data_IF_905711891266
#
_entry.id   IF_905711891266
#
_cell.length_a   1.000
_cell.length_b   1.000
_cell.length_c   1.000
_cell.angle_alpha   90.00
_cell.angle_beta   90.00
_cell.angle_gamma   90.00
#
_symmetry.space_group_name_H-M   'P 1'
#
loop_
_entity.id
_entity.type
_entity.pdbx_description
1 polymer ?
#
# COMPACT_ATOMS: atom_id res chain seq x y z
N UNK A 1 -20.53 13.89 19.12
CA UNK A 1 -20.17 12.41 19.46
C UNK A 1 -20.59 11.63 18.10
N UNK A 2 -21.74 11.96 17.25
CA UNK A 2 -21.78 10.70 16.19
C UNK A 2 -20.64 11.49 15.16
N UNK A 3 -20.02 12.04 14.69
CA UNK A 3 -19.24 12.23 13.76
C UNK A 3 -17.76 11.14 14.13
N UNK A 4 -17.48 11.47 15.55
CA UNK A 4 -16.77 10.31 16.07
C UNK A 4 -16.84 9.00 16.33
N UNK A 5 -18.29 8.42 16.71
CA UNK A 5 -18.56 6.90 16.07
C UNK A 5 -18.43 6.83 15.24
N UNK A 6 -19.32 7.46 13.66
CA UNK A 6 -19.05 7.29 12.43
C UNK A 6 -17.56 7.21 11.84
N UNK A 7 -16.39 7.92 12.52
CA UNK A 7 -15.09 7.54 11.81
C UNK A 7 -14.42 6.31 12.68
N UNK A 8 -14.88 5.92 13.79
CA UNK A 8 -14.44 4.79 14.99
C UNK A 8 -14.58 3.44 13.97
N UNK A 9 -16.28 3.45 13.23
CA UNK A 9 -17.16 2.62 12.74
C UNK A 9 -16.35 2.65 11.39
N UNK A 10 -16.04 3.95 10.45
CA UNK A 10 -15.32 3.41 9.09
C UNK A 10 -14.04 3.13 9.19
N UNK A 11 -13.58 3.44 10.32
CA UNK A 11 -12.17 2.87 10.58
C UNK A 11 -12.16 1.04 10.76
N UNK A 12 -13.08 0.59 11.57
CA UNK A 12 -12.98 -0.46 11.70
C UNK A 12 -13.30 -1.37 10.20
N UNK A 13 -14.24 -0.51 9.41
CA UNK A 13 -14.38 -1.37 7.90
C UNK A 13 -13.42 -1.34 7.20
N UNK A 14 -12.55 -0.25 7.58
CA UNK A 14 -10.73 -0.03 6.50
C UNK A 14 -10.08 -0.66 6.98
N UNK A 15 -10.25 -0.91 8.37
CA UNK A 15 -8.95 -1.80 8.20
C UNK A 15 -9.63 -3.75 8.02
N UNK A 16 -10.32 -3.87 8.17
CA UNK A 16 -11.67 -4.93 7.75
C UNK A 16 -11.48 -5.68 5.99
N UNK A 17 -11.33 -4.18 5.38
CA UNK A 17 -10.86 -4.41 3.97
C UNK A 17 -10.28 -4.69 3.54
N UNK A 18 -8.86 -3.83 4.22
CA UNK A 18 -7.89 -4.30 3.73
C UNK A 18 -7.21 -5.47 3.67
N UNK A 19 -7.56 -6.43 4.69
CA UNK A 19 -7.13 -7.77 5.08
C UNK A 19 -7.81 -8.76 3.60
N UNK A 20 -8.88 -8.24 4.11
CA UNK A 20 -10.21 -9.02 3.28
C UNK A 20 -10.43 -8.93 1.36
N UNK A 21 -10.00 -7.59 1.13
CA UNK A 21 -10.05 -7.63 -0.03
C UNK A 21 -8.89 -8.08 -1.16
N UNK A 22 -7.42 -7.95 -0.37
CA UNK A 22 -6.33 -9.13 -0.83
C UNK A 22 -6.73 -10.15 -1.29
N UNK A 23 -6.77 -10.98 -0.18
CA UNK A 23 -7.38 -12.60 -0.11
C UNK A 23 -8.53 -12.96 -0.99
N UNK A 24 -9.61 -12.17 -0.99
CA UNK A 24 -10.84 -12.41 -2.18
C UNK A 24 -10.02 -12.27 -3.41
N UNK A 25 -9.45 -11.69 -3.83
CA UNK A 25 -8.98 -11.39 -4.84
C UNK A 25 -7.70 -12.64 -5.59
N UNK A 26 -6.95 -12.62 -4.59
CA UNK A 26 -6.20 -13.84 -4.53
C UNK A 26 -6.57 -15.38 -4.55
N UNK A 27 -8.02 -15.33 -4.17
CA UNK A 27 -8.60 -16.46 -4.09
C UNK A 27 -9.54 -16.88 -5.64
N UNK A 28 -9.85 -15.72 -6.23
CA UNK A 28 -11.25 -15.89 -6.81
C UNK A 28 -10.04 -15.37 -8.50
N UNK A 29 -9.02 -14.65 -8.28
CA UNK A 29 -8.37 -13.99 -9.50
C UNK A 29 -7.48 -15.55 -10.10
N UNK A 30 -6.99 -15.70 -11.28
CA UNK A 30 -6.72 -16.64 -12.37
C UNK A 30 -5.09 -16.15 -11.93
N UNK A 31 -4.39 -16.94 -11.97
CA UNK A 31 -2.44 -16.38 -11.74
C UNK A 31 -2.07 -15.92 -12.95
N UNK A 32 -3.17 -16.23 -14.09
CA UNK A 32 -1.91 -15.49 -15.22
C UNK A 32 -2.50 -13.87 -14.76
N UNK A 33 -3.36 -13.42 -14.34
CA UNK A 33 -3.71 -11.94 -14.41
C UNK A 33 -4.34 -11.70 -13.10
N UNK A 34 -3.75 -12.31 -12.00
CA UNK A 34 -3.51 -11.82 -10.62
C UNK A 34 -3.10 -10.86 -10.19
N UNK A 35 -1.36 -10.53 -11.09
CA UNK A 35 -0.77 -9.48 -11.08
C UNK A 35 -0.75 -7.56 -11.04
N UNK A 36 -2.19 -7.65 -12.46
CA UNK A 36 -2.94 -6.63 -12.50
C UNK A 36 -3.98 -6.52 -11.72
N UNK A 37 -4.62 -7.75 -12.09
CA UNK A 37 -5.66 -7.44 -10.71
C UNK A 37 -5.49 -7.34 -9.59
N UNK A 38 -4.00 -7.82 -9.18
CA UNK A 38 -4.08 -7.47 -7.63
C UNK A 38 -3.50 -6.02 -7.17
N UNK A 39 -3.19 -5.20 -8.51
CA UNK A 39 -2.73 -3.75 -8.05
C UNK A 39 -3.97 -3.13 -8.94
N UNK A 40 -5.35 -3.53 -8.77
CA UNK A 40 -6.61 -3.12 -8.82
C UNK A 40 -7.27 -1.89 -7.13
N UNK A 41 -6.72 -2.77 -6.13
CA UNK A 41 -7.37 -2.19 -4.91
C UNK A 41 -6.23 -0.31 -4.59
N UNK A 42 -5.18 -0.73 -5.10
CA UNK A 42 -4.34 0.35 -4.88
C UNK A 42 -4.76 1.77 -5.42
N UNK A 43 -5.03 1.35 -6.44
CA UNK A 43 -5.73 2.47 -7.92
C UNK A 43 -7.23 2.91 -7.37
N UNK A 44 -7.73 2.23 -7.06
CA UNK A 44 -8.88 2.61 -6.13
C UNK A 44 -9.11 3.02 -5.74
N UNK A 45 -8.06 2.89 -4.39
CA UNK A 45 -7.84 3.92 -3.32
C UNK A 45 -7.37 5.09 -3.70
N UNK A 46 -6.40 5.28 -4.49
CA UNK A 46 -6.10 6.37 -5.42
C UNK A 46 -7.20 7.32 -6.11
N UNK A 47 -8.35 6.76 -7.06
CA UNK A 47 -9.28 7.27 -7.75
C UNK A 47 -9.90 7.72 -6.43
N UNK A 48 -10.67 7.12 -5.47
CA UNK A 48 -11.02 7.57 -4.33
C UNK A 48 -10.16 8.86 -3.21
N UNK A 49 -8.84 8.88 -3.30
CA UNK A 49 -8.60 10.55 -3.13
C UNK A 49 -8.96 11.04 -3.97
N UNK A 50 -8.59 11.09 -4.93
CA UNK A 50 -9.10 12.48 -6.17
C UNK A 50 -10.61 12.36 -6.05
N UNK A 51 -11.54 11.75 -5.78
CA UNK A 51 -12.92 12.18 -5.89
C UNK A 51 -13.33 12.67 -4.47
N UNK A 52 -12.80 12.18 -3.38
CA UNK A 52 -12.66 13.22 -2.60
C UNK A 52 -11.73 14.65 -2.48
N UNK A 53 -10.94 14.82 -3.13
CA UNK A 53 -10.38 16.05 -3.34
C UNK A 53 -11.34 16.50 -4.55
N UNK A 54 -11.81 16.32 -5.82
CA UNK A 54 -12.54 17.09 -6.67
C UNK A 54 -14.17 17.37 -5.90
N UNK A 55 -14.52 16.36 -5.34
CA UNK A 55 -15.73 16.71 -4.55
C UNK A 55 -15.82 17.45 -3.28
N UNK A 56 -14.65 17.48 -2.51
CA UNK A 56 -14.33 18.20 -1.26
C UNK A 56 -13.95 19.68 -1.51
N UNK A 57 -13.48 19.86 -2.72
CA UNK A 57 -13.52 21.54 -3.14
C UNK A 57 -14.67 22.33 -3.81
N UNK A 58 -15.71 21.88 -3.78
CA UNK A 58 -16.61 21.90 -4.44
C UNK A 58 -17.97 21.84 -3.65
N UNK A 59 -17.77 20.92 -1.80
CA UNK A 59 -19.31 21.00 -1.54
C UNK A 59 -18.38 20.74 0.07
N UNK A 60 -19.53 21.05 0.74
CA UNK A 60 -19.56 21.12 2.38
C UNK A 60 -19.03 19.94 2.74
N UNK A 61 -18.21 19.70 4.03
CA UNK A 61 -17.51 18.15 4.51
C UNK A 61 -18.58 16.82 4.78
N UNK A 62 -19.94 17.35 5.11
CA UNK A 62 -21.39 16.65 5.21
C UNK A 62 -21.61 15.92 3.95
N UNK A 63 -21.47 16.80 2.49
CA UNK A 63 -21.86 16.40 1.74
C UNK A 63 -20.81 15.28 1.06
N UNK A 64 -20.05 15.53 0.98
CA UNK A 64 -18.67 14.60 0.99
C UNK A 64 -19.09 13.34 1.72
N UNK A 65 -19.27 13.20 3.04
CA UNK A 65 -19.53 11.96 3.37
C UNK A 65 -21.05 11.26 2.68
N UNK A 66 -21.93 11.93 2.72
CA UNK A 66 -22.92 11.11 2.11
C UNK A 66 -22.69 11.03 0.78
N UNK A 67 -21.86 11.09 0.01
CA UNK A 67 -20.97 10.85 -1.35
C UNK A 67 -20.19 9.42 -1.10
N UNK A 68 -19.71 9.47 -0.18
CA UNK A 68 -18.79 8.50 0.57
C UNK A 68 -19.65 7.28 0.89
N UNK A 69 -20.97 7.39 1.57
CA UNK A 69 -21.66 6.02 2.15
C UNK A 69 -22.62 5.95 1.00
N UNK A 70 -22.33 6.38 -0.23
CA UNK A 70 -23.45 5.78 -1.48
C UNK A 70 -22.92 4.69 -2.40
N UNK A 71 -21.13 4.83 -2.55
CA UNK A 71 -20.06 3.90 -2.90
C UNK A 71 -19.97 2.36 -2.21
N UNK A 72 -20.00 2.26 -0.87
CA UNK A 72 -20.25 1.06 0.12
C UNK A 72 -21.50 0.61 -0.39
N UNK A 73 -22.44 1.22 -0.93
CA UNK A 73 -23.62 0.91 -0.41
C UNK A 73 -23.88 -0.24 -1.82
N UNK A 74 -23.38 0.33 -3.08
CA UNK A 74 -23.57 -0.10 -3.96
C UNK A 74 -22.83 -0.98 -4.34
N UNK A 75 -21.58 -1.05 -3.63
CA UNK A 75 -20.86 -2.34 -3.83
C UNK A 75 -21.60 -3.48 -3.14
N UNK A 76 -21.73 -3.19 -1.96
CA UNK A 76 -22.63 -4.02 -1.03
C UNK A 76 -23.58 -4.69 -1.96
N UNK A 77 -24.57 -4.07 -2.72
CA UNK A 77 -25.48 -4.59 -3.73
C UNK A 77 -25.08 -5.34 -4.59
N UNK A 78 -23.72 -5.30 -5.39
CA UNK A 78 -22.97 -6.24 -6.71
C UNK A 78 -22.61 -6.88 -6.05
N UNK A 79 -22.09 -6.91 -4.38
CA UNK A 79 -21.73 -8.01 -3.76
C UNK A 79 -22.76 -9.26 -3.80
N UNK A 80 -23.70 -9.05 -3.52
CA UNK A 80 -25.02 -10.12 -3.28
C UNK A 80 -25.16 -11.02 -4.34
N UNK A 81 -24.53 -10.79 -5.92
CA UNK A 81 -24.76 -11.26 -6.36
C UNK A 81 -23.65 -12.30 -7.16
N UNK A 82 -22.56 -12.15 -6.44
CA UNK A 82 -21.18 -12.89 -6.78
C UNK A 82 -21.28 -13.88 -5.68
N UNK A 83 -20.64 -15.04 -6.18
CA UNK A 83 -20.80 -15.86 -5.38
C UNK A 83 -19.50 -15.99 -4.69
N UNK A 84 -19.84 -16.82 -2.80
CA UNK A 84 -18.72 -17.00 -2.18
C UNK A 84 -17.28 -17.42 -2.57
N UNK A 85 -15.86 -17.18 -2.21
CA UNK A 85 -14.94 -18.10 -2.81
C UNK A 85 -14.64 -19.33 -2.57
N UNK A 86 -15.03 -20.55 -3.53
CA UNK A 86 -14.51 -21.86 -3.84
C UNK A 86 -13.98 -21.89 -2.42
N UNK A 87 -12.74 -21.71 -2.01
CA UNK A 87 -12.32 -22.19 -0.83
C UNK A 87 -12.52 -21.82 0.68
N UNK A 88 -13.97 -20.60 0.74
CA UNK A 88 -14.49 -20.76 1.70
C UNK A 88 -15.10 -21.72 1.62
N UNK A 89 -16.23 -23.00 0.69
CA UNK A 89 -16.95 -23.34 0.57
C UNK A 89 -16.48 -24.83 1.57
N UNK A 90 -15.18 -25.24 0.72
CA UNK A 90 -14.48 -26.18 1.35
C UNK A 90 -14.24 -25.76 2.45
N UNK A 91 -13.73 -24.77 3.44
CA UNK A 91 -13.26 -24.63 4.60
C UNK A 91 -14.09 -24.73 5.51
N UNK A 92 -15.19 -24.62 5.04
CA UNK A 92 -16.67 -25.06 6.03
C UNK A 92 -16.85 -26.43 6.11
N UNK A 93 -16.44 -26.90 5.21
CA UNK A 93 -17.06 -28.33 4.43
C UNK A 93 -16.26 -29.75 5.52
N UNK A 94 -16.24 -29.62 6.69
CA UNK A 94 -16.09 -30.64 7.47
C UNK A 94 -17.42 -31.89 7.27
N UNK A 95 -18.70 -31.41 6.80
CA UNK A 95 -19.93 -32.37 7.12
C UNK A 95 -20.93 -32.22 5.69
N UNK A 96 -20.38 -32.70 4.32
CA UNK A 96 -21.37 -32.77 3.46
C UNK A 96 -21.14 -32.65 1.84
N UNK A 97 -21.63 -33.91 1.27
CA UNK A 97 -21.25 -34.00 -0.24
C UNK A 97 -22.03 -32.60 -1.33
N UNK A 98 -22.64 -32.21 -0.66
CA UNK A 98 -23.61 -31.07 -1.33
C UNK A 98 -22.38 -29.29 -1.72
N UNK A 99 -21.79 -29.63 -0.47
CA UNK A 99 -20.62 -28.29 -0.50
C UNK A 99 -19.64 -27.88 -1.53
N UNK A 100 -19.26 -29.21 -1.69
CA UNK A 100 -18.20 -29.64 -3.16
C UNK A 100 -18.51 -29.33 -4.42
N UNK A 101 -19.92 -29.37 -4.28
CA UNK A 101 -20.83 -28.86 -5.77
C UNK A 101 -20.95 -27.20 -5.53
N UNK A 102 -21.50 -27.09 -4.34
CA UNK A 102 -21.04 -25.71 -4.54
C UNK A 102 -19.89 -24.47 -5.00
N UNK A 103 -18.50 -25.36 -4.23
CA UNK A 103 -17.15 -24.70 -4.89
C UNK A 103 -17.09 -25.02 -6.12
N UNK A 104 -17.73 -25.76 -6.96
CA UNK A 104 -17.60 -26.54 -7.71
C UNK A 104 -18.44 -25.30 -9.22
N UNK A 105 -19.67 -24.97 -8.66
CA UNK A 105 -20.32 -24.01 -9.23
C UNK A 105 -19.78 -22.53 -9.45
N UNK A 106 -19.85 -22.10 -7.89
CA UNK A 106 -18.67 -20.77 -7.41
C UNK A 106 -17.46 -21.01 -8.62
N UNK A 107 -17.01 -22.15 -8.73
CA UNK A 107 -15.62 -22.28 -9.58
C UNK A 107 -16.02 -21.35 -11.36
N UNK A 108 -16.85 -22.25 -11.36
CA UNK A 108 -17.17 -22.47 -12.91
C UNK A 108 -17.83 -21.02 -13.31
N UNK A 109 -18.89 -20.48 -12.22
CA UNK A 109 -18.79 -18.93 -12.44
C UNK A 109 -17.59 -17.69 -12.67
N UNK A 110 -16.59 -18.45 -11.58
CA UNK A 110 -15.89 -17.11 -11.85
C UNK A 110 -14.67 -17.79 -12.84
N UNK A 111 -14.33 -19.45 -13.59
CA UNK A 111 -13.37 -19.70 -14.57
C UNK A 111 -14.51 -19.29 -16.07
N UNK A 112 -15.72 -19.48 -15.86
CA UNK A 112 -16.46 -19.52 -17.51
C UNK A 112 -16.99 -20.98 -17.25
N UNK A 113 -18.32 -21.08 -17.32
CA UNK A 113 -19.42 -22.58 -17.48
C UNK A 113 -18.68 -23.44 -18.42
N UNK A 114 -17.73 -23.61 -19.29
CA UNK A 114 -17.42 -24.51 -20.34
C UNK A 114 -16.14 -25.04 -20.18
N UNK A 115 -15.21 -24.09 -18.89
CA UNK A 115 -14.02 -24.62 -18.34
C UNK A 115 -13.72 -25.66 -17.47
N UNK A 116 -12.94 -26.90 -17.44
CA UNK A 116 -12.99 -27.93 -16.65
C UNK A 116 -11.91 -27.25 -15.44
N UNK A 117 -12.68 -27.04 -14.26
CA UNK A 117 -12.68 -26.67 -12.78
C UNK A 117 -11.90 -28.17 -12.13
N UNK A 118 -12.06 -29.00 -12.34
CA UNK A 118 -12.17 -30.32 -11.31
C UNK A 118 -10.40 -30.58 -11.14
N UNK A 119 -9.68 -30.08 -11.95
CA UNK A 119 -8.44 -29.88 -11.42
C UNK A 119 -8.15 -29.08 -10.58
N UNK A 120 -8.50 -27.90 -10.60
CA UNK A 120 -8.41 -26.82 -10.31
C UNK A 120 -8.92 -26.85 -8.19
N UNK A 121 -10.35 -27.69 -8.26
CA UNK A 121 -11.28 -28.08 -7.36
C UNK A 121 -10.26 -28.93 -6.44
N UNK A 122 -9.85 -29.90 -6.90
CA UNK A 122 -8.85 -31.09 -6.29
C UNK A 122 -7.61 -30.01 -6.06
N UNK A 123 -6.66 -29.33 -6.10
CA UNK A 123 -5.57 -28.74 -5.71
C UNK A 123 -5.94 -27.66 -4.96
N UNK A 124 -7.27 -27.29 -4.88
CA UNK A 124 -8.01 -26.35 -3.68
C UNK A 124 -8.28 -27.62 -2.00
N UNK A 125 -8.39 -28.60 -2.54
CA UNK A 125 -9.01 -29.62 -1.47
C UNK A 125 -7.58 -30.19 -0.65
N UNK A 126 -6.91 -30.53 -1.28
CA UNK A 126 -5.70 -30.88 -1.48
C UNK A 126 -5.40 -30.15 -0.62
N UNK A 127 -4.62 -28.27 -1.13
CA UNK A 127 -4.02 -27.52 -0.11
C UNK A 127 -5.14 -27.13 1.43
N UNK A 128 -6.43 -27.13 1.19
CA UNK A 128 -7.06 -27.31 2.53
C UNK A 128 -6.71 -28.27 3.67
N UNK A 129 -6.68 -28.97 3.41
CA UNK A 129 -6.48 -30.77 4.14
C UNK A 129 -4.87 -30.16 4.58
N UNK A 130 -3.83 -29.85 3.71
CA UNK A 130 -2.63 -29.52 4.49
C UNK A 130 -3.24 -28.69 5.67
N UNK A 131 -3.86 -27.84 4.84
CA UNK A 131 -3.49 -26.13 6.16
C UNK A 131 -4.66 -26.27 7.09
N UNK A 132 -6.14 -27.17 7.23
CA UNK A 132 -6.71 -27.27 8.71
C UNK A 132 -5.59 -28.63 9.64
N UNK A 133 -4.97 -29.26 9.20
CA UNK A 133 -4.07 -29.81 10.41
C UNK A 133 -2.79 -29.20 10.60
N UNK A 134 -3.35 -27.91 10.10
CA UNK A 134 -2.09 -26.91 10.94
C UNK A 134 -2.61 -25.40 11.52
N UNK A 135 -3.39 -25.74 12.97
CA UNK A 135 -3.88 -24.34 13.14
C UNK A 135 -2.46 -23.50 13.74
N UNK A 136 -2.53 -22.50 13.12
CA UNK A 136 -1.29 -21.41 13.56
C UNK A 136 -1.55 -20.45 14.75
N UNK A 137 -0.44 -20.82 15.71
CA UNK A 137 -1.14 -20.27 16.94
C UNK A 137 -0.41 -18.08 16.63
N UNK A 138 -0.81 -17.86 17.07
CA UNK A 138 -0.10 -16.05 16.97
C UNK A 138 1.28 -16.37 17.44
N UNK A 139 1.43 -17.77 18.01
CA UNK A 139 3.08 -17.35 18.92
C UNK A 139 3.87 -17.80 17.59
N UNK A 140 3.30 -18.65 17.01
CA UNK A 140 4.26 -19.57 15.54
C UNK A 140 4.87 -18.91 14.74
N UNK A 141 4.13 -17.49 15.06
CA UNK A 141 4.89 -16.21 14.22
C UNK A 141 6.60 -15.57 14.47
N UNK A 142 6.40 -16.09 16.24
CA UNK A 142 7.32 -15.80 16.56
C UNK A 142 8.78 -16.71 16.17
N UNK A 143 8.90 -18.10 15.80
CA UNK A 143 9.42 -18.66 15.74
C UNK A 143 10.54 -18.75 14.40
N UNK A 144 11.81 -19.32 14.65
CA UNK A 144 13.19 -18.78 14.33
C UNK A 144 12.29 -18.71 12.72
N UNK A 145 11.81 -19.89 11.93
CA UNK A 145 11.21 -19.84 10.97
C UNK A 145 11.01 -18.92 9.93
N UNK A 146 10.23 -17.86 10.55
CA UNK A 146 9.00 -17.06 10.44
C UNK A 146 9.65 -15.31 10.78
N UNK A 147 10.21 -15.49 11.85
CA UNK A 147 10.40 -14.19 12.31
C UNK A 147 11.06 -13.19 11.61
N UNK A 148 12.13 -13.26 10.79
CA UNK A 148 13.12 -12.78 9.47
C UNK A 148 11.76 -12.20 8.68
N UNK A 149 10.96 -12.88 7.86
CA UNK A 149 10.29 -12.24 7.14
C UNK A 149 9.06 -11.51 7.37
N UNK A 150 8.53 -11.89 8.73
CA UNK A 150 7.97 -10.91 9.78
C UNK A 150 8.67 -9.78 10.06
N UNK A 151 9.63 -9.87 10.49
CA UNK A 151 10.46 -8.12 11.06
C UNK A 151 10.90 -7.17 9.46
N UNK A 152 11.17 -8.00 8.47
CA UNK A 152 11.25 -7.67 7.18
C UNK A 152 9.94 -6.45 6.71
N UNK A 153 8.83 -7.54 6.81
CA UNK A 153 7.26 -6.80 6.53
C UNK A 153 7.36 -5.86 7.20
N UNK A 154 7.23 -5.92 8.89
CA UNK A 154 7.08 -4.80 9.80
C UNK A 154 7.74 -3.37 9.16
N UNK A 155 9.33 -4.12 9.31
CA UNK A 155 9.84 -2.85 9.18
C UNK A 155 9.59 -1.43 7.41
N UNK A 156 9.38 -2.16 6.76
CA UNK A 156 8.85 -1.91 5.11
C UNK A 156 7.62 -1.21 5.46
N UNK A 157 6.75 -1.54 6.24
CA UNK A 157 5.83 -1.19 6.57
C UNK A 157 5.67 0.41 7.50
N UNK A 158 6.39 -0.19 8.49
CA UNK A 158 6.88 1.19 9.28
C UNK A 158 7.61 2.70 8.79
N UNK A 159 8.84 1.97 7.54
CA UNK A 159 9.51 2.82 7.07
C UNK A 159 8.21 3.94 6.02
N UNK A 160 7.70 3.01 5.28
CA UNK A 160 6.44 4.10 4.73
C UNK A 160 5.71 4.41 5.17
N UNK A 161 5.39 4.30 6.63
CA UNK A 161 4.54 5.49 6.87
C UNK A 161 5.29 6.69 7.94
N UNK A 162 6.63 6.34 8.10
CA UNK A 162 7.01 7.47 8.68
C UNK A 162 7.86 8.06 7.79
N UNK A 163 8.00 7.83 6.47
CA UNK A 163 8.10 8.83 5.42
C UNK A 163 6.72 10.44 5.67
N UNK A 164 5.81 10.24 6.06
CA UNK A 164 5.21 11.12 6.51
C UNK A 164 3.92 11.18 5.46
N UNK A 165 3.95 10.68 4.34
CA UNK A 165 2.71 10.63 3.31
C UNK A 165 0.90 10.44 3.49
N UNK A 166 0.82 9.83 4.59
CA UNK A 166 -0.40 10.40 5.18
C UNK A 166 -0.78 11.15 5.69
N UNK A 167 -0.01 12.01 6.78
CA UNK A 167 0.51 13.31 7.06
C UNK A 167 0.20 14.03 5.89
N UNK A 168 0.71 14.46 5.25
CA UNK A 168 1.49 15.45 3.99
C UNK A 168 0.22 15.10 3.43
N UNK A 169 -0.42 13.94 3.21
CA UNK A 169 -1.71 13.99 2.34
C UNK A 169 -3.00 14.33 3.30
N UNK A 170 -2.92 14.25 4.02
CA UNK A 170 -4.73 14.64 4.82
C UNK A 170 -4.04 16.38 5.27
N UNK A 171 -3.08 16.68 5.54
CA UNK A 171 -2.71 18.18 5.46
C UNK A 171 -2.21 18.99 4.42
N UNK A 172 -2.72 18.55 3.52
CA UNK A 172 -2.18 19.16 1.96
C UNK A 172 -2.06 19.98 1.63
N UNK A 173 -3.79 20.70 2.35
CA UNK A 173 -4.19 22.03 2.02
C UNK A 173 -3.54 22.72 2.56
N UNK A 174 -3.47 22.68 3.91
CA UNK A 174 -2.66 23.38 5.08
C UNK A 174 -0.88 23.55 4.62
N UNK A 175 -0.57 22.63 4.16
CA UNK A 175 1.10 22.77 3.79
C UNK A 175 1.24 23.36 2.69
N UNK A 176 0.38 23.61 1.99
CA UNK A 176 0.48 24.57 0.54
C UNK A 176 0.05 26.12 0.97
N UNK A 177 -1.31 26.35 1.92
CA UNK A 177 -1.49 27.61 2.20
C UNK A 177 -0.04 28.06 3.37
N UNK A 178 0.65 27.39 3.89
CA UNK A 178 1.58 27.52 4.77
C UNK A 178 2.60 27.70 3.80
N UNK A 179 2.84 27.05 2.73
CA UNK A 179 3.77 28.10 1.45
C UNK A 179 3.32 29.17 0.82
N UNK A 180 2.39 29.73 1.01
CA UNK A 180 2.12 30.97 0.55
C UNK A 180 1.72 31.25 -0.93
N UNK A 181 1.54 29.50 -1.92
CA UNK A 181 1.73 29.73 -3.07
C UNK A 181 0.41 30.45 -3.80
N UNK A 182 0.50 30.84 -4.68
CA UNK A 182 -0.47 32.02 -5.80
C UNK A 182 -1.84 31.07 -5.95
N UNK A 183 -1.28 29.60 -6.09
CA UNK A 183 -2.20 28.84 -6.32
C UNK A 183 -3.38 28.38 -5.11
N UNK A 184 -4.55 28.21 -4.93
CA UNK A 184 -5.48 27.93 -4.20
C UNK A 184 -5.42 26.68 -4.02
N UNK A 185 -5.02 26.27 -2.42
CA UNK A 185 -5.13 25.24 -1.71
C UNK A 185 -5.63 23.53 -2.16
N UNK A 186 -7.06 24.13 -2.85
CA UNK A 186 -7.46 23.28 -2.92
C UNK A 186 -6.97 23.00 -4.89
N UNK A 187 -7.14 23.91 -5.73
CA UNK A 187 -6.66 23.26 -7.37
C UNK A 187 -5.49 22.93 -7.18
N UNK A 188 -4.51 22.69 -5.93
CA UNK A 188 -3.51 21.97 -5.81
C UNK A 188 -3.71 20.66 -5.33
N UNK A 189 -4.38 20.39 -4.35
CA UNK A 189 -4.77 18.72 -4.16
C UNK A 189 -5.68 17.93 -5.06
N UNK A 190 -6.28 18.80 -5.75
CA UNK A 190 -6.69 17.93 -7.28
C UNK A 190 -5.37 17.84 -8.51
N UNK A 191 -4.82 18.65 -8.23
CA UNK A 191 -3.95 18.33 -9.93
C UNK A 191 -3.34 17.32 -8.76
N UNK A 192 -2.53 17.43 -7.54
CA UNK A 192 -1.72 16.15 -7.18
C UNK A 192 -2.85 15.02 -6.89
N UNK A 193 -3.79 14.91 -6.65
CA UNK A 193 -4.76 13.75 -7.00
C UNK A 193 -4.67 13.34 -8.47
N UNK A 194 -4.82 13.66 -9.51
CA UNK A 194 -4.72 13.23 -10.55
C UNK A 194 -3.18 13.02 -11.53
N UNK A 195 -2.08 13.64 -10.85
CA UNK A 195 -0.52 13.39 -10.74
C UNK A 195 -1.06 11.38 -10.12
N UNK A 196 -1.09 11.73 -9.08
CA UNK A 196 -0.82 10.62 -8.34
C UNK A 196 -1.96 9.18 -8.66
N UNK A 197 -3.25 9.53 -9.41
CA UNK A 197 -3.49 8.52 -10.17
C UNK A 197 -2.85 7.87 -11.15
N UNK A 198 -2.45 8.81 -12.36
CA UNK A 198 -2.08 8.77 -13.58
C UNK A 198 -0.39 7.77 -13.04
N UNK A 199 0.29 8.32 -12.04
CA UNK A 199 1.72 8.13 -11.25
C UNK A 199 0.88 6.25 -11.18
N UNK A 200 0.04 5.82 -10.62
CA UNK A 200 -0.03 5.03 -10.08
C UNK A 200 -0.38 3.90 -11.04
N UNK A 201 -0.87 4.70 -12.15
CA UNK A 201 -0.73 3.62 -13.55
C UNK A 201 0.10 3.52 -13.84
N UNK A 202 0.67 4.05 -13.78
CA UNK A 202 2.50 3.84 -14.18
C UNK A 202 3.40 2.83 -13.77
N UNK A 203 2.93 3.13 -12.60
CA UNK A 203 3.73 2.43 -11.42
C UNK A 203 3.48 0.84 -11.48
N UNK A 204 2.08 0.89 -11.50
CA UNK A 204 1.31 -1.01 -12.37
C UNK A 204 1.90 -1.47 -13.30
N UNK A 205 2.17 -1.19 -14.25
CA UNK A 205 2.59 -1.34 -15.57
C UNK A 205 3.91 -1.71 -15.92
N UNK A 206 4.76 -1.02 -14.72
CA UNK A 206 6.19 -1.13 -14.63
C UNK A 206 6.82 -2.00 -13.32
N UNK A 207 5.74 -2.21 -12.78
CA UNK A 207 6.50 -2.88 -11.42
C UNK A 207 6.96 -4.23 -12.00
N UNK A 208 6.27 -5.35 -12.91
CA UNK A 208 6.42 -6.30 -12.83
C UNK A 208 7.86 -6.68 -13.82
N UNK A 209 7.93 -5.15 -14.88
CA UNK A 209 9.01 -5.33 -15.92
C UNK A 209 10.63 -4.71 -14.83
N UNK A 210 10.39 -3.91 -14.35
CA UNK A 210 11.70 -3.41 -13.70
C UNK A 210 12.22 -4.22 -12.49
N UNK A 211 10.92 -4.92 -11.73
CA UNK A 211 11.31 -5.39 -10.20
C UNK A 211 11.40 -4.46 -9.08
N UNK A 212 10.87 -5.49 -7.82
CA UNK A 212 10.33 -4.81 -6.93
C UNK A 212 11.62 -3.70 -6.36
N UNK A 213 12.50 -3.95 -5.88
CA UNK A 213 13.61 -3.85 -5.22
C UNK A 213 14.34 -2.07 -6.07
N UNK A 214 14.46 -2.05 -7.66
CA UNK A 214 14.90 -1.14 -8.09
C UNK A 214 13.71 -0.11 -8.35
N UNK A 215 12.28 -0.66 -8.58
CA UNK A 215 11.32 0.33 -7.81
C UNK A 215 11.19 1.14 -6.83
N UNK A 216 11.66 0.26 -5.49
CA UNK A 216 11.94 0.89 -4.14
C UNK A 216 12.76 1.86 -4.57
N UNK A 217 14.36 1.67 -4.80
CA UNK A 217 15.34 2.62 -4.79
C UNK A 217 15.35 4.13 -5.63
N UNK A 218 14.76 3.75 -6.95
CA UNK A 218 14.18 4.83 -7.77
C UNK A 218 13.29 5.83 -6.73
N UNK A 219 12.07 5.18 -6.00
CA UNK A 219 11.36 5.82 -5.48
C UNK A 219 12.06 6.88 -4.31
N UNK A 220 12.60 6.05 -3.38
CA UNK A 220 13.37 6.54 -2.22
C UNK A 220 14.05 7.75 -2.71
N UNK A 221 14.80 7.88 -3.81
CA UNK A 221 15.73 8.78 -4.45
C UNK A 221 15.22 10.58 -4.31
N UNK A 222 13.76 9.84 -5.59
CA UNK A 222 13.09 11.41 -5.66
C UNK A 222 11.66 11.90 -4.66
N UNK A 223 11.78 10.79 -3.43
CA UNK A 223 11.20 11.55 -2.25
C UNK A 223 12.38 11.68 -1.57
N UNK A 224 13.60 11.49 -1.62
CA UNK A 224 14.47 12.12 -0.49
C UNK A 224 14.69 13.55 -1.01
N UNK A 225 14.85 13.74 -2.77
CA UNK A 225 15.39 14.78 -3.11
C UNK A 225 14.18 15.74 -3.09
N UNK A 226 12.99 15.12 -3.35
CA UNK A 226 11.25 15.86 -3.38
C UNK A 226 11.34 16.60 -1.47
N UNK A 227 11.40 16.15 -0.71
CA UNK A 227 11.69 16.39 0.69
C UNK A 227 12.59 17.23 1.50
N UNK A 228 13.66 17.00 0.78
CA UNK A 228 14.82 17.93 0.85
C UNK A 228 13.99 19.38 0.31
N UNK A 229 14.08 19.17 -1.09
CA UNK A 229 13.36 20.62 -1.51
C UNK A 229 12.63 21.39 -0.59
N UNK A 230 11.58 20.50 -0.49
CA UNK A 230 10.35 20.94 0.60
C UNK A 230 10.53 21.90 1.80
N UNK A 231 11.84 20.68 2.58
CA UNK A 231 12.33 21.17 3.31
C UNK A 231 13.35 22.43 3.75
N UNK A 232 13.75 22.59 2.84
CA UNK A 232 14.81 23.62 2.45
C UNK A 232 14.15 25.17 1.93
N UNK A 233 12.68 24.76 1.25
CA UNK A 233 11.68 25.98 1.09
C UNK A 233 11.27 26.64 2.62
N UNK A 234 10.92 25.39 3.13
CA UNK A 234 10.14 26.53 4.54
C UNK A 234 11.30 26.68 5.06
N UNK A 235 12.42 26.18 4.90
CA UNK A 235 13.89 26.67 6.21
C UNK A 235 13.88 28.11 5.40
N UNK A 236 14.25 28.40 4.30
CA UNK A 236 14.00 29.95 3.95
C UNK A 236 13.25 31.07 4.29
N UNK A 237 11.79 30.33 3.94
CA UNK A 237 10.22 31.02 4.59
C UNK A 237 10.34 31.22 6.13
N UNK A 238 11.05 30.37 6.97
CA UNK A 238 11.13 30.81 8.12
C UNK A 238 12.39 31.25 8.90
N UNK A 239 13.37 31.30 8.14
CA UNK A 239 14.30 32.20 8.30
C UNK A 239 13.98 33.62 7.63
N UNK A 240 13.71 33.99 6.44
CA UNK A 240 12.46 35.74 6.32
C UNK A 240 11.56 36.24 7.35
N UNK A 241 10.81 35.11 7.66
CA UNK A 241 10.02 35.34 8.92
C UNK A 241 10.15 35.71 10.31
N UNK A 242 11.36 35.20 10.55
CA UNK A 242 12.74 35.88 11.82
C UNK A 242 13.07 36.95 11.86
N UNK A 243 12.69 37.67 10.63
CA UNK A 243 14.46 39.31 10.50
C UNK A 243 12.69 39.98 10.48
N UNK A 244 13.20 40.96 11.51
CA UNK A 244 12.12 42.23 11.10
C UNK A 244 12.29 42.98 9.81
N UNK A 245 10.69 43.64 9.53
CA UNK A 245 10.64 43.90 8.42
C UNK A 245 11.77 45.16 7.69
N UNK A 246 12.56 45.88 8.48
CA UNK A 246 13.30 46.86 8.48
C UNK A 246 14.67 46.57 8.47
N UNK A 247 14.82 45.03 8.26
CA UNK A 247 16.23 44.45 7.94
C UNK A 247 16.55 44.32 6.40
N UNK A 248 17.80 44.96 5.48
CA UNK A 248 18.42 44.99 4.16
C UNK A 248 18.16 43.78 3.50
N UNK A 249 17.74 42.31 4.91
CA UNK A 249 17.96 41.15 3.56
C UNK A 249 16.49 40.97 3.92
N UNK A 250 15.67 41.75 4.31
CA UNK A 250 14.07 40.62 3.98
C UNK A 250 13.70 40.90 2.93
N UNK A 251 13.79 42.18 2.05
CA UNK A 251 13.66 42.54 0.58
C UNK A 251 14.37 41.52 -0.43
N UNK A 252 15.20 40.87 0.10
CA UNK A 252 15.84 39.72 -0.57
C UNK A 252 15.30 38.58 -0.54
N UNK A 253 15.23 38.03 1.01
CA UNK A 253 14.43 36.81 1.04
C UNK A 253 13.09 36.90 0.46
N UNK A 254 12.34 37.97 0.46
CA UNK A 254 11.02 37.97 0.08
C UNK A 254 11.02 37.84 -1.48
N UNK A 255 11.88 38.37 -2.54
CA UNK A 255 12.06 37.93 -4.01
C UNK A 255 12.61 36.71 -3.76
N UNK A 256 13.19 36.32 -3.17
CA UNK A 256 13.38 34.86 -3.35
C UNK A 256 12.52 34.13 -3.61
N UNK A 257 11.92 33.73 -2.38
CA UNK A 257 10.44 33.09 -2.13
C UNK A 257 9.45 33.52 -3.30
N UNK A 258 9.01 34.54 -3.72
CA UNK A 258 8.15 34.84 -4.68
C UNK A 258 8.98 34.17 -5.90
N UNK A 259 10.10 34.14 -6.33
CA UNK A 259 10.82 33.32 -7.53
C UNK A 259 10.42 31.64 -7.05
N UNK A 260 10.37 31.35 -5.83
CA UNK A 260 10.97 29.44 -5.72
C UNK A 260 9.12 29.43 -5.59
N UNK A 261 8.03 30.03 -5.66
CA UNK A 261 6.98 29.88 -5.21
C UNK A 261 5.94 29.08 -5.73
N UNK A 262 6.59 28.30 -7.18
CA UNK A 262 6.33 27.11 -7.75
C UNK A 262 6.94 25.86 -6.71
N UNK A 263 8.30 25.99 -6.24
CA UNK A 263 8.98 24.87 -5.92
C UNK A 263 8.05 23.72 -4.54
N UNK A 264 7.73 24.07 -3.62
CA UNK A 264 6.54 23.71 -2.98
C UNK A 264 5.65 22.46 -3.85
N UNK A 265 4.89 23.25 -4.76
CA UNK A 265 4.19 22.36 -5.53
C UNK A 265 4.73 21.22 -6.49
N UNK A 266 5.70 21.47 -7.46
CA UNK A 266 6.64 20.76 -7.97
C UNK A 266 7.17 19.45 -7.43
N UNK A 267 7.52 20.03 -6.00
CA UNK A 267 8.26 19.40 -4.91
C UNK A 267 7.07 18.39 -4.72
N UNK A 268 6.33 18.36 -4.03
CA UNK A 268 5.09 17.85 -3.74
C UNK A 268 4.54 16.73 -4.41
N UNK A 269 4.38 17.47 -5.90
CA UNK A 269 3.73 16.17 -7.11
C UNK A 269 4.90 15.16 -7.13
N UNK A 270 6.60 15.65 -7.10
CA UNK A 270 7.47 14.47 -7.60
C UNK A 270 7.84 13.52 -5.83
N UNK A 271 6.95 14.39 -4.82
CA UNK A 271 7.16 13.11 -3.29
C UNK A 271 6.04 12.35 -3.65
N UNK A 272 4.66 12.90 -4.32
CA UNK A 272 3.42 11.97 -4.24
C UNK A 272 3.42 10.92 -5.27
N UNK A 273 4.22 11.19 -6.69
CA UNK A 273 4.27 10.70 -7.52
C UNK A 273 5.64 9.15 -7.21
N UNK A 274 6.73 9.74 -6.35
CA UNK A 274 7.57 8.53 -6.16
C UNK A 274 7.11 8.06 -5.73
N UNK A 275 6.26 8.18 -4.40
CA UNK A 275 5.61 7.39 -3.45
C UNK A 275 4.90 6.32 -4.10
N UNK A 276 3.95 6.76 -5.16
CA UNK A 276 2.82 5.71 -5.60
C UNK A 276 3.95 4.69 -6.64
N UNK A 277 4.99 5.16 -6.75
CA UNK A 277 5.87 4.00 -7.88
C UNK A 277 6.46 3.23 -6.91
N UNK A 278 6.39 3.49 -5.53
CA UNK A 278 8.01 2.53 -4.99
C UNK A 278 6.98 2.14 -3.93
N UNK A 279 7.05 2.78 -2.63
CA UNK A 279 6.83 2.71 -1.30
C UNK A 279 5.19 2.71 -1.05
N UNK A 280 4.64 3.08 -1.97
CA UNK A 280 3.01 3.16 -1.83
C UNK A 280 2.93 1.29 -1.73
N UNK A 281 2.69 0.50 -3.26
CA UNK A 281 2.22 -0.76 -3.48
C UNK A 281 3.34 -1.81 -2.98
N UNK A 282 4.73 -1.06 -2.97
CA UNK A 282 5.53 -2.67 -2.83
C UNK A 282 5.81 -3.10 -1.18
N UNK A 283 5.21 -2.12 -0.34
CA UNK A 283 5.25 -2.86 0.72
C UNK A 283 4.10 -3.48 1.27
N UNK A 284 3.29 -3.78 0.89
CA UNK A 284 2.03 -4.51 0.93
C UNK A 284 2.13 -5.79 -0.13
N UNK A 285 2.68 -5.48 -1.07
CA UNK A 285 2.89 -7.01 -2.07
C UNK A 285 4.02 -7.59 -1.38
N UNK A 286 5.02 -7.00 -0.69
CA UNK A 286 6.37 -7.98 -0.28
C UNK A 286 5.59 -8.61 0.95
N UNK A 287 4.81 -8.47 1.68
CA UNK A 287 3.91 -8.56 2.83
C UNK A 287 3.23 -10.25 2.10
N UNK A 288 2.50 -9.81 1.69
CA UNK A 288 2.06 -10.72 0.63
C UNK A 288 2.93 -12.16 0.26
N UNK A 289 3.91 -11.60 -0.42
CA UNK A 289 4.78 -12.39 -1.01
C UNK A 289 6.19 -13.34 0.01
N UNK A 290 6.45 -12.39 1.23
CA UNK A 290 7.59 -12.76 2.18
C UNK A 290 6.88 -13.74 2.93
N UNK A 291 5.48 -13.75 3.60
CA UNK A 291 4.73 -14.03 4.73
C UNK A 291 4.37 -15.54 4.47
N UNK A 292 4.90 -16.59 4.96
CA UNK A 292 4.69 -18.12 5.22
C UNK A 292 3.30 -18.72 5.19
N UNK A 293 2.71 -19.26 4.09
CA UNK A 293 1.13 -19.66 4.03
C UNK A 293 0.54 -19.94 5.27
N UNK A 294 1.58 -21.31 6.40
CA UNK A 294 1.25 -21.32 7.95
C UNK A 294 0.70 -20.28 8.69
N UNK A 295 1.58 -19.08 8.34
CA UNK A 295 1.48 -17.94 9.50
C UNK A 295 1.08 -16.88 8.49
N UNK A 296 0.24 -16.51 7.39
CA UNK A 296 0.16 -15.59 6.87
C UNK A 296 -1.23 -14.45 7.36
N UNK A 297 -2.33 -15.43 7.90
CA UNK A 297 -3.37 -14.32 8.37
C UNK A 297 -2.79 -14.31 9.75
N UNK A 298 -2.66 -14.68 10.66
CA UNK A 298 -1.63 -13.78 11.63
C UNK A 298 -0.68 -12.30 11.77
N UNK A 299 0.60 -13.24 10.72
CA UNK A 299 1.61 -11.72 10.03
C UNK A 299 1.29 -10.81 9.43
N UNK A 300 0.43 -10.67 8.99
CA UNK A 300 -0.04 -9.79 8.22
C UNK A 300 -1.14 -8.85 9.33
N UNK A 301 -1.65 -9.58 9.93
CA UNK A 301 -3.03 -8.88 10.76
C UNK A 301 -2.01 -7.46 11.83
N UNK A 302 -0.88 -8.20 12.15
CA UNK A 302 0.02 -7.56 12.86
C UNK A 302 0.87 -6.50 12.53
N UNK A 303 1.61 -6.82 11.42
CA UNK A 303 1.89 -5.67 10.32
C UNK A 303 0.57 -5.11 9.92
N UNK A 304 -0.04 -4.92 9.52
CA UNK A 304 -1.10 -4.19 9.27
C UNK A 304 -2.40 -3.42 10.28
N UNK A 305 -1.78 -4.17 11.50
CA UNK A 305 -2.04 -3.12 12.59
C UNK A 305 -1.00 -1.95 13.44
N UNK A 306 0.15 -2.59 12.88
CA UNK A 306 1.19 -1.98 13.27
C UNK A 306 1.26 -0.57 11.83
N UNK A 307 1.01 -0.70 10.54
CA UNK A 307 0.78 0.49 9.46
C UNK A 307 -0.22 1.66 9.92
N UNK A 308 -1.57 0.79 10.52
CA UNK A 308 -2.62 1.62 11.39
C UNK A 308 -2.46 2.41 12.00
N UNK A 309 -1.57 2.21 12.98
CA UNK A 309 -1.34 2.53 14.35
C UNK A 309 0.37 3.92 14.01
N UNK A 310 0.70 3.31 13.18
CA UNK A 310 1.70 4.38 12.86
C UNK A 310 1.08 5.18 12.38
N UNK A 311 -0.02 4.94 11.29
CA UNK A 311 -0.74 6.23 10.42
C UNK A 311 -1.42 7.45 11.22
N UNK A 312 -2.16 6.94 12.17
CA UNK A 312 -2.87 7.11 13.38
C UNK A 312 -1.85 7.91 14.20
N UNK A 313 -0.63 7.45 14.54
CA UNK A 313 0.54 8.50 15.54
C UNK A 313 1.15 9.21 14.42
N UNK A 314 1.80 9.14 13.70
CA UNK A 314 2.00 10.48 12.91
C UNK A 314 1.00 11.67 12.13
N UNK A 315 0.24 11.05 11.96
CA UNK A 315 -0.85 11.84 11.29
C UNK A 315 -1.53 12.87 12.93
N UNK A 316 -1.92 12.23 14.35
CA UNK A 316 -2.02 12.99 15.17
C UNK A 316 -1.23 13.98 15.71
N UNK A 317 0.36 13.42 15.36
CA UNK A 317 1.42 14.12 15.69
C UNK A 317 1.83 15.36 14.92
N UNK A 318 1.68 15.27 13.33
CA UNK A 318 1.83 15.85 12.49
C UNK A 318 1.97 17.35 12.85
N UNK A 319 0.63 18.08 13.18
CA UNK A 319 -0.03 19.41 13.50
C UNK A 319 1.17 19.93 14.54
N UNK A 320 1.57 19.61 15.55
CA UNK A 320 2.32 19.44 16.64
C UNK A 320 3.46 19.89 16.44
N UNK A 321 4.17 18.21 15.24
CA UNK A 321 5.62 18.84 15.36
C UNK A 321 6.14 19.91 14.40
N UNK A 322 5.02 20.44 13.39
CA UNK A 322 4.94 21.50 12.62
C UNK A 322 4.96 22.80 13.62
N UNK A 323 4.21 22.83 14.47
CA UNK A 323 3.84 23.86 15.56
C UNK A 323 5.37 24.44 16.11
N UNK A 324 5.98 23.13 16.97
CA UNK A 324 6.67 23.10 18.11
C UNK A 324 8.19 23.32 16.96
N UNK A 325 8.59 22.10 16.26
CA UNK A 325 9.69 22.30 15.39
C UNK A 325 9.54 23.32 14.18
N UNK A 326 8.81 23.82 13.47
CA UNK A 326 8.39 24.17 12.00
C UNK A 326 8.66 23.50 11.21
N UNK A 327 7.55 23.57 10.11
CA UNK A 327 7.53 22.93 8.82
C UNK A 327 8.96 22.21 8.27
N UNK A 328 9.88 22.94 7.86
CA UNK A 328 11.28 22.35 7.47
C UNK A 328 11.95 21.87 8.07
N UNK A 329 12.36 21.46 9.63
CA UNK A 329 12.55 20.27 10.42
C UNK A 329 11.87 19.27 10.52
N UNK A 330 10.54 18.55 10.16
CA UNK A 330 9.51 18.15 9.97
C UNK A 330 9.92 17.43 8.74
N UNK A 331 10.08 18.23 7.47
CA UNK A 331 10.58 17.73 6.03
C UNK A 331 11.88 17.30 5.79
N UNK A 332 12.61 17.52 6.89
CA UNK A 332 14.32 17.31 6.52
C UNK A 332 14.14 15.73 7.65
N UNK A 333 13.46 15.81 8.44
CA UNK A 333 13.40 14.42 9.39
C UNK A 333 12.95 13.50 8.75
N UNK A 334 11.43 13.37 7.70
CA UNK A 334 11.21 13.00 7.00
C UNK A 334 12.01 12.15 5.84
N UNK A 335 12.94 12.99 5.19
CA UNK A 335 13.79 12.77 4.28
C UNK A 335 15.22 11.91 4.86
N UNK A 336 15.36 11.98 6.17
CA UNK A 336 16.46 11.32 6.38
C UNK A 336 16.01 9.88 6.55
N UNK A 337 14.85 9.98 7.15
CA UNK A 337 13.76 8.40 7.22
C UNK A 337 13.99 8.11 6.22
N UNK A 338 13.59 8.25 4.93
CA UNK A 338 13.58 7.99 3.42
C UNK A 338 15.29 7.20 3.15
N UNK A 339 16.47 8.21 3.51
CA UNK A 339 17.56 8.26 3.30
C UNK A 339 17.81 6.26 4.28
N UNK A 340 17.48 6.41 5.60
CA UNK A 340 17.39 5.06 6.28
C UNK A 340 16.59 3.72 5.82
N UNK A 341 15.65 4.14 5.35
CA UNK A 341 14.51 3.38 4.27
C UNK A 341 15.02 3.06 3.24
N UNK A 342 15.96 3.52 2.73
CA UNK A 342 16.67 2.90 1.08
C UNK A 342 17.49 1.92 1.62
N UNK A 343 18.49 2.15 2.65
CA UNK A 343 19.23 1.36 3.21
C UNK A 343 18.67 0.21 3.11
N UNK A 344 17.82 0.20 4.26
CA UNK A 344 17.00 -1.03 4.86
C UNK A 344 16.28 -1.71 3.45
N UNK A 345 15.72 -0.98 2.63
CA UNK A 345 15.04 -1.57 1.01
C UNK A 345 16.63 -2.54 0.87
N UNK A 346 17.59 -1.98 0.33
CA UNK A 346 18.49 -2.56 -0.54
C UNK A 346 19.31 -3.02 0.32
N UNK A 347 19.63 -3.11 1.29
CA UNK A 347 20.40 -4.17 2.55
C UNK A 347 19.83 -5.29 3.07
N UNK A 348 18.82 -5.24 3.45
CA UNK A 348 17.52 -6.12 4.36
C UNK A 348 17.00 -7.02 3.48
N UNK A 349 15.61 -6.51 2.23
CA UNK A 349 15.13 -6.88 1.85
C UNK A 349 15.60 -7.15 0.18
N UNK A 350 15.02 -9.10 0.57
CA UNK A 350 15.85 -9.44 -1.23
C UNK A 350 14.63 -9.45 -2.12
N UNK A 351 14.80 -8.99 -3.39
CA UNK A 351 14.58 -9.21 -5.23
C UNK A 351 13.68 -10.39 -4.89
N UNK A 352 12.16 -10.29 -5.06
CA UNK A 352 10.81 -10.93 -5.16
C UNK A 352 10.53 -11.80 -6.70
N UNK A 353 10.79 -10.67 -7.26
CA UNK A 353 10.78 -10.86 -8.79
C UNK A 353 10.70 -11.75 -9.52
N UNK A 354 10.11 -12.28 -10.18
CA UNK A 354 10.18 -13.69 -10.80
C UNK A 354 10.49 -15.05 -9.93
N UNK A 355 10.72 -15.03 -8.44
CA UNK A 355 10.82 -16.19 -7.64
C UNK A 355 9.37 -16.62 -7.38
N UNK A 356 9.42 -17.56 -7.20
CA UNK A 356 8.10 -18.45 -6.90
C UNK A 356 7.85 -18.15 -5.19
N UNK A 357 6.84 -18.24 -4.57
CA UNK A 357 6.31 -18.13 -3.19
C UNK A 357 7.35 -19.14 -2.20
N UNK A 358 7.29 -20.35 -2.73
CA UNK A 358 8.44 -21.34 -2.06
C UNK A 358 10.04 -21.09 -2.17
N UNK A 359 10.17 -20.37 -2.86
CA UNK A 359 11.68 -19.73 -2.63
C UNK A 359 11.95 -18.72 -2.21
N UNK A 360 10.83 -17.81 -2.44
CA UNK A 360 10.86 -16.32 -1.60
C UNK A 360 11.09 -17.42 0.19
N UNK A 361 10.51 -17.87 0.68
CA UNK A 361 10.28 -18.51 1.95
C UNK A 361 11.34 -19.11 2.01
N UNK A 362 11.61 -20.31 1.00
CA UNK A 362 13.09 -20.83 1.55
C UNK A 362 14.56 -20.16 1.61
N UNK A 363 14.41 -18.82 0.93
CA UNK A 363 15.66 -17.63 1.18
C UNK A 363 15.22 -17.23 2.26
N UNK A 364 14.10 -16.72 2.72
CA UNK A 364 14.12 -16.09 3.96
C UNK A 364 14.14 -16.79 5.50
N UNK A 365 13.59 -18.03 5.32
CA UNK A 365 13.59 -19.07 6.53
C UNK A 365 15.25 -19.98 6.74
N UNK A 366 15.86 -19.75 5.59
CA UNK A 366 17.33 -20.10 5.99
C UNK A 366 17.29 -21.55 5.39
N UNK A 367 16.43 -21.88 5.02
CA UNK A 367 16.37 -23.41 4.64
C UNK A 367 18.00 -23.58 3.49
N UNK A 368 19.19 -24.10 3.96
CA UNK A 368 20.25 -24.71 2.67
C UNK A 368 19.75 -25.16 1.66
N UNK A 369 19.75 -24.11 0.38
CA UNK A 369 19.89 -24.77 -0.78
C UNK A 369 19.96 -26.27 -0.88
N UNK A 370 18.63 -26.83 -0.62
CA UNK A 370 18.48 -28.46 -0.95
C UNK A 370 19.22 -28.58 -2.77
N UNK A 371 20.23 -28.80 -3.20
CA UNK A 371 20.61 -28.83 -4.52
C UNK A 371 19.76 -29.86 -4.71
N UNK A 372 19.04 -29.84 -6.35
CA UNK A 372 18.57 -31.02 -6.88
C UNK A 372 17.43 -31.24 -7.33
N UNK A 373 16.19 -30.13 -6.59
CA UNK A 373 15.16 -30.98 -6.91
C UNK A 373 14.17 -29.71 -8.23
N UNK A 374 14.56 -28.27 -8.42
CA UNK A 374 13.98 -27.46 -9.27
C UNK A 374 14.35 -28.06 -10.47
N UNK A 375 15.62 -28.91 -10.97
CA UNK A 375 15.77 -29.42 -12.05
C UNK A 375 15.21 -30.34 -12.80
N UNK A 376 14.02 -31.11 -11.86
CA UNK A 376 13.30 -32.38 -12.31
C UNK A 376 11.73 -32.01 -12.59
N UNK A 377 10.93 -30.94 -12.17
CA UNK A 377 9.79 -30.27 -12.69
C UNK A 377 9.87 -30.00 -14.02
N UNK A 378 10.94 -29.13 -14.41
CA UNK A 378 11.52 -28.50 -15.56
C UNK A 378 11.10 -29.76 -16.73
N UNK A 379 11.55 -30.74 -16.14
CA UNK A 379 11.66 -31.82 -17.68
C UNK A 379 10.40 -33.05 -17.60
N UNK A 380 9.65 -32.76 -16.49
CA UNK A 380 8.24 -33.23 -16.86
C UNK A 380 7.14 -32.50 -17.51
N UNK A 381 7.40 -31.34 -17.63
CA UNK A 381 6.42 -30.24 -18.53
C UNK A 381 7.28 -30.63 -20.13
N UNK A 382 8.43 -31.18 -20.26
CA UNK A 382 9.11 -30.80 -21.39
C UNK A 382 8.44 -32.21 -22.70
N UNK A 383 7.63 -32.95 -22.11
CA UNK A 383 7.31 -34.83 -22.43
C UNK A 383 5.91 -34.78 -22.58
N UNK A 384 5.04 -33.55 -23.66
CA UNK A 384 3.94 -34.35 -24.30
C UNK A 384 2.95 -33.17 -24.97
N UNK A 385 3.72 -32.35 -26.28
CA UNK A 385 3.88 -32.04 -27.09
C UNK A 385 4.25 -31.93 -27.93
N UNK A 386 4.10 -33.50 -29.05
CA UNK A 386 4.01 -33.29 -30.87
C UNK A 386 2.68 -33.17 -31.27
#
# INVERSE_FOLDING_TARGET
MMIYVGRVLGGLCVGLLTLTLPVYLSETVQPEIRGILGLLPTTFGNAGILVCFLVGSHVSWWVLAYVGAIVPLVFTTMMCFVPETPRWYISKGESGLNRVEDARSALQWLRGSFNDVEFELEAIQINYEMSSQTSSSLMDVFTRRHIRPFLLSMGLMLIQQLSGINAVIFYTVDIFEMSGSAISGHLSTIIVGVVNLLATFVANAVIDKVGRKVLVYISSGLMVVSLLALGSFFHVRENAESLPADHVDAEWWAATIESISWLPLVSFMIYVVAFSLGWGPIPWLFMGEALPAKVRGPAASMVTALNWTCTFVITKTFPGMVQQLGPSIVFFMFSGIMVLGSFYAVFLVPETKGKMLEEIEEELSGRKKHGNRSRKISTVSGLNMK
#
